data_IF_447247684528
#
_entry.id   IF_447247684528
#
_cell.length_a   1.000
_cell.length_b   1.000
_cell.length_c   1.000
_cell.angle_alpha   90.00
_cell.angle_beta   90.00
_cell.angle_gamma   90.00
#
_symmetry.space_group_name_H-M   'P 1'
#
loop_
_entity.id
_entity.type
_entity.pdbx_description
1 polymer ?
#
# COMPACT_ATOMS: atom_id res chain seq x y z
N UNK A 1 18.51 -10.72 21.07
CA UNK A 1 18.13 -10.97 19.82
C UNK A 1 19.89 -10.05 18.90
N UNK A 2 20.65 -10.63 18.24
CA UNK A 2 21.52 -10.35 17.76
C UNK A 2 21.33 -10.19 16.62
N UNK A 3 21.00 -8.90 15.21
CA UNK A 3 20.93 -8.85 14.32
C UNK A 3 22.31 -8.95 13.41
N UNK A 4 22.86 -10.00 13.15
CA UNK A 4 24.03 -9.87 12.26
C UNK A 4 23.73 -9.08 10.62
N UNK A 5 24.18 -7.92 10.51
CA UNK A 5 24.27 -7.26 9.02
C UNK A 5 25.36 -7.62 8.38
N UNK A 6 25.13 -8.30 7.21
CA UNK A 6 26.86 -8.42 6.72
C UNK A 6 26.52 -7.62 5.18
N UNK A 7 27.35 -6.47 6.01
CA UNK A 7 27.98 -5.81 4.87
C UNK A 7 28.49 -6.57 3.67
N UNK A 8 28.46 -6.61 2.27
CA UNK A 8 29.29 -7.08 1.08
C UNK A 8 29.76 -6.32 0.65
N UNK A 9 31.06 -5.50 0.74
CA UNK A 9 31.56 -4.48 -0.23
C UNK A 9 31.83 -5.45 -1.99
N UNK A 10 31.16 -5.25 -2.77
CA UNK A 10 31.97 -5.51 -4.05
C UNK A 10 32.60 -4.54 -4.72
N UNK A 11 33.82 -5.12 -4.37
CA UNK A 11 35.05 -4.01 -4.82
C UNK A 11 35.31 -4.87 -6.10
N UNK A 12 35.66 -4.45 -6.81
CA UNK A 12 35.52 -5.24 -8.25
C UNK A 12 37.36 -5.25 -8.34
N UNK A 13 37.26 -6.97 -8.09
CA UNK A 13 38.36 -7.64 -8.55
C UNK A 13 38.92 -7.62 -10.02
N UNK A 14 39.27 -6.24 -10.24
CA UNK A 14 39.91 -6.25 -11.38
C UNK A 14 41.16 -5.20 -11.08
N UNK A 15 41.98 -5.37 -10.19
CA UNK A 15 43.10 -4.41 -10.21
C UNK A 15 44.18 -5.14 -8.64
N UNK A 16 44.56 -6.38 -9.32
CA UNK A 16 45.65 -6.96 -9.03
C UNK A 16 46.67 -6.61 -9.23
N UNK A 17 47.22 -5.47 -8.91
CA UNK A 17 48.56 -4.89 -9.29
C UNK A 17 49.83 -6.15 -8.72
N UNK A 18 50.05 -6.93 -9.82
CA UNK A 18 51.39 -7.64 -9.54
C UNK A 18 52.50 -6.81 -9.50
N UNK A 19 53.17 -6.58 -8.37
CA UNK A 19 54.10 -6.21 -7.74
C UNK A 19 55.03 -7.37 -8.87
N UNK A 20 55.62 -7.06 -9.91
CA UNK A 20 56.90 -7.97 -10.24
C UNK A 20 57.65 -6.86 -10.01
N UNK A 21 58.50 -7.42 -8.75
CA UNK A 21 59.90 -7.25 -8.58
C UNK A 21 60.76 -7.72 -9.59
N UNK A 22 61.45 -6.78 -10.41
CA UNK A 22 62.40 -7.23 -11.37
C UNK A 22 63.07 -6.23 -11.94
N UNK A 23 64.24 -5.62 -11.48
CA UNK A 23 65.15 -4.62 -11.66
C UNK A 23 65.55 -4.62 -13.35
N UNK A 24 65.59 -3.49 -13.62
CA UNK A 24 66.60 -3.10 -14.85
C UNK A 24 65.87 -3.26 -16.13
N UNK A 25 65.76 -1.36 -16.43
CA UNK A 25 65.16 -1.04 -17.49
C UNK A 25 64.44 -1.58 -18.50
N UNK A 26 63.19 -0.91 -18.32
CA UNK A 26 62.05 -0.20 -19.19
C UNK A 26 61.46 0.88 -19.10
N UNK A 27 62.06 1.34 -20.21
CA UNK A 27 61.10 2.64 -20.19
C UNK A 27 59.71 2.85 -20.06
N UNK A 28 59.20 3.29 -19.12
CA UNK A 28 57.55 3.48 -19.14
C UNK A 28 57.21 4.41 -20.15
N UNK A 29 56.60 3.60 -20.86
CA UNK A 29 55.06 4.49 -22.15
C UNK A 29 54.66 4.96 -20.57
N UNK A 30 54.70 6.50 -21.44
CA UNK A 30 53.85 7.51 -20.79
C UNK A 30 52.51 6.86 -21.77
N UNK A 31 51.67 6.11 -20.94
CA UNK A 31 50.69 5.54 -21.81
C UNK A 31 49.12 6.71 -20.81
N UNK A 32 49.01 7.95 -21.71
CA UNK A 32 47.80 9.03 -21.13
C UNK A 32 46.25 8.34 -20.72
N UNK A 33 46.33 8.36 -19.54
CA UNK A 33 45.33 8.05 -18.65
C UNK A 33 43.93 8.17 -19.90
N UNK A 34 43.34 6.87 -19.92
CA UNK A 34 41.94 6.82 -21.27
C UNK A 34 40.96 8.17 -21.15
N UNK A 35 41.05 8.79 -21.79
CA UNK A 35 40.22 10.21 -22.25
C UNK A 35 39.04 9.95 -21.58
N UNK A 36 38.70 10.47 -20.07
CA UNK A 36 37.15 9.72 -19.49
C UNK A 36 36.07 10.57 -20.19
N UNK A 37 35.10 10.53 -20.90
CA UNK A 37 34.00 10.77 -21.56
C UNK A 37 33.44 11.93 -20.29
N UNK A 38 33.49 13.64 -21.24
CA UNK A 38 32.81 14.55 -20.09
C UNK A 38 31.76 14.20 -20.10
N UNK A 39 31.04 13.97 -18.19
CA UNK A 39 29.69 14.05 -18.16
C UNK A 39 29.23 14.78 -18.41
N UNK A 40 28.19 14.57 -19.18
CA UNK A 40 26.84 15.79 -19.32
C UNK A 40 26.96 16.26 -18.48
N UNK A 41 27.17 17.85 -18.30
CA UNK A 41 26.70 19.34 -17.24
C UNK A 41 25.25 19.56 -17.46
N UNK A 42 24.93 18.53 -16.86
CA UNK A 42 23.21 18.51 -16.07
C UNK A 42 23.47 19.68 -15.28
N UNK A 43 22.97 21.38 -15.68
CA UNK A 43 22.93 22.18 -14.79
C UNK A 43 21.53 22.08 -13.46
N UNK A 44 22.51 20.96 -12.75
CA UNK A 44 21.31 21.04 -11.56
C UNK A 44 21.25 22.27 -10.35
N UNK A 45 20.30 22.24 -9.94
CA UNK A 45 20.04 23.10 -8.82
C UNK A 45 19.89 22.27 -7.48
N UNK A 46 20.42 22.77 -6.41
CA UNK A 46 19.84 21.57 -5.37
C UNK A 46 18.67 21.55 -4.83
N UNK A 47 18.50 20.53 -4.70
CA UNK A 47 17.40 19.96 -4.49
C UNK A 47 16.99 18.62 -4.59
N UNK A 48 15.68 18.02 -4.60
CA UNK A 48 15.01 16.48 -5.04
C UNK A 48 15.13 16.79 -6.94
N UNK A 49 15.65 15.67 -7.88
CA UNK A 49 15.69 15.59 -9.14
C UNK A 49 14.65 15.13 -9.04
N UNK A 50 12.92 15.12 -9.30
CA UNK A 50 12.08 14.89 -9.75
C UNK A 50 12.00 13.54 -10.83
N UNK A 51 12.83 14.14 -12.12
CA UNK A 51 12.97 12.93 -13.20
C UNK A 51 13.77 11.54 -12.60
N UNK A 52 14.38 11.46 -11.08
CA UNK A 52 15.13 10.15 -11.09
C UNK A 52 14.12 9.57 -9.85
N UNK A 53 13.16 10.19 -9.97
CA UNK A 53 12.10 9.24 -8.98
C UNK A 53 11.92 7.96 -9.27
N UNK A 54 12.29 7.23 -8.73
CA UNK A 54 11.36 5.80 -8.63
C UNK A 54 10.22 5.47 -7.46
N UNK A 55 8.93 4.29 -7.91
CA UNK A 55 8.41 3.67 -7.00
C UNK A 55 8.82 3.81 -5.27
N UNK A 56 10.07 3.36 -5.13
CA UNK A 56 10.75 3.49 -3.73
C UNK A 56 12.02 4.26 -3.24
N UNK A 57 11.89 5.70 -4.25
CA UNK A 57 13.25 6.19 -4.16
C UNK A 57 13.37 7.48 -4.40
N UNK A 58 13.82 8.56 -3.76
CA UNK A 58 14.26 10.31 -4.28
C UNK A 58 15.39 10.05 -4.53
N UNK A 59 15.91 11.04 -5.33
CA UNK A 59 17.37 11.44 -5.38
C UNK A 59 17.78 13.52 -5.10
N UNK A 60 18.46 13.43 -4.78
CA UNK A 60 18.42 14.82 -4.12
C UNK A 60 20.16 15.13 -4.68
N UNK A 61 19.87 16.40 -5.06
CA UNK A 61 21.40 16.89 -5.74
C UNK A 61 21.73 17.99 -4.83
N UNK A 62 22.94 17.92 -3.98
CA UNK A 62 23.44 18.60 -2.69
C UNK A 62 24.19 19.88 -2.99
N UNK A 63 24.05 19.87 -4.47
CA UNK A 63 24.95 21.45 -5.00
C UNK A 63 26.47 21.25 -4.89
N UNK A 64 27.06 20.38 -4.37
CA UNK A 64 28.53 20.48 -4.25
C UNK A 64 29.23 19.56 -5.16
N UNK A 65 28.11 19.34 -6.01
CA UNK A 65 28.72 17.70 -6.64
C UNK A 65 28.13 16.04 -5.95
N UNK A 66 27.51 16.13 -5.23
CA UNK A 66 27.49 14.90 -4.65
C UNK A 66 25.92 14.53 -4.17
N UNK A 67 25.06 13.69 -4.50
CA UNK A 67 23.66 12.96 -4.28
C UNK A 67 23.62 12.74 -2.89
N UNK A 68 22.24 12.56 -2.47
CA UNK A 68 21.51 11.85 -1.84
C UNK A 68 20.68 10.96 -2.27
N UNK A 69 20.25 9.61 -2.02
CA UNK A 69 19.43 8.62 -2.42
C UNK A 69 19.01 8.23 -1.30
N UNK A 70 17.66 8.30 -0.91
CA UNK A 70 16.49 8.02 -0.03
C UNK A 70 15.85 6.79 -0.80
N UNK A 71 16.00 5.75 -0.20
CA UNK A 71 15.28 4.25 -0.50
C UNK A 71 14.10 3.29 0.90
N UNK A 72 13.12 3.24 0.36
CA UNK A 72 12.16 3.29 0.79
C UNK A 72 11.74 1.38 0.91
N UNK A 73 11.25 1.10 1.93
CA UNK A 73 10.97 -0.51 1.46
C UNK A 73 9.36 -0.30 0.97
N UNK A 74 8.26 0.43 0.88
CA UNK A 74 7.47 0.54 0.41
C UNK A 74 7.18 1.31 -0.80
N UNK A 75 6.28 1.46 -1.83
CA UNK A 75 6.19 2.35 -2.68
C UNK A 75 5.38 3.61 -1.98
N UNK A 76 6.53 5.17 -2.33
CA UNK A 76 6.64 6.07 -1.83
C UNK A 76 5.50 7.16 -3.06
N UNK A 77 5.59 6.49 -4.13
CA UNK A 77 5.25 7.06 -5.58
C UNK A 77 4.64 6.31 -6.53
N UNK A 78 3.57 6.66 -7.21
CA UNK A 78 3.11 6.33 -8.18
C UNK A 78 2.94 6.82 -9.51
N UNK A 79 2.72 6.50 -10.39
CA UNK A 79 2.57 6.69 -11.88
C UNK A 79 1.53 5.69 -13.15
N UNK A 80 0.97 7.09 -12.89
CA UNK A 80 -0.67 6.68 -13.42
C UNK A 80 0.02 6.21 -15.27
N UNK A 81 -0.84 5.57 -16.23
CA UNK A 81 -0.97 5.59 -17.49
C UNK A 81 -0.58 6.60 -17.87
N UNK A 82 0.31 6.86 -18.76
CA UNK A 82 0.49 8.07 -19.79
C UNK A 82 1.54 9.07 -18.84
N UNK A 83 1.53 9.42 -17.65
CA UNK A 83 2.41 9.95 -16.86
C UNK A 83 3.72 9.89 -17.37
N UNK A 84 4.68 11.17 -17.28
CA UNK A 84 5.88 11.01 -17.58
C UNK A 84 6.68 10.60 -16.07
N UNK A 85 6.54 11.35 -14.85
CA UNK A 85 7.48 11.76 -14.31
C UNK A 85 6.01 11.07 -12.39
N UNK A 86 7.26 10.41 -11.96
CA UNK A 86 6.08 9.74 -10.61
C UNK A 86 5.74 10.76 -9.76
N UNK A 87 4.89 10.47 -9.29
CA UNK A 87 4.09 11.44 -8.27
C UNK A 87 4.14 10.98 -7.00
N UNK A 88 3.70 11.35 -5.78
CA UNK A 88 3.57 11.30 -4.36
C UNK A 88 2.30 10.48 -4.38
N UNK A 89 2.33 9.54 -3.27
CA UNK A 89 1.61 8.65 -3.18
C UNK A 89 0.60 9.62 -1.89
N UNK A 90 -0.58 9.52 -2.16
CA UNK A 90 -1.94 10.77 -1.18
C UNK A 90 -3.09 9.30 -1.02
N UNK A 91 -2.92 8.90 -0.08
CA UNK A 91 -4.16 7.87 0.48
C UNK A 91 -5.36 8.94 0.69
N UNK A 92 -5.28 10.52 0.96
CA UNK A 92 -6.73 11.30 1.08
C UNK A 92 -7.71 10.78 0.40
N UNK A 93 -8.99 11.04 0.92
CA UNK A 93 -10.35 10.90 0.19
C UNK A 93 -10.36 12.14 -0.26
N UNK A 94 -10.69 12.42 -1.31
CA UNK A 94 -11.42 13.57 -2.21
C UNK A 94 -12.97 12.81 -2.73
N UNK A 95 -13.57 13.99 -3.13
CA UNK A 95 -14.68 13.99 -3.85
C UNK A 95 -14.48 13.58 -5.43
N UNK A 96 -15.09 12.51 -5.37
CA UNK A 96 -15.24 12.27 -6.98
C UNK A 96 -15.80 12.92 -8.08
N UNK A 97 -14.87 13.30 -9.55
CA UNK A 97 -15.38 14.28 -10.22
C UNK A 97 -16.65 13.43 -11.50
N UNK A 98 -16.61 12.11 -11.51
CA UNK A 98 -17.45 11.03 -12.22
C UNK A 98 -18.84 10.24 -11.64
N UNK A 99 -18.73 10.72 -10.36
CA UNK A 99 -19.84 10.07 -9.30
C UNK A 99 -20.11 11.22 -8.28
N UNK A 100 -21.37 11.95 -8.29
CA UNK A 100 -21.50 13.05 -6.99
C UNK A 100 -21.65 11.87 -5.90
N UNK A 101 -22.07 10.60 -5.70
CA UNK A 101 -22.07 9.68 -4.47
C UNK A 101 -20.82 9.35 -4.09
N UNK A 102 -19.67 9.15 -4.85
CA UNK A 102 -18.24 8.83 -4.51
C UNK A 102 -17.36 9.58 -3.48
N UNK A 103 -16.38 9.26 -3.15
CA UNK A 103 -14.91 9.93 -2.75
C UNK A 103 -14.26 8.82 -2.82
N UNK A 104 -13.20 9.38 -3.45
CA UNK A 104 -12.11 8.18 -3.99
C UNK A 104 -10.85 8.71 -3.32
N UNK A 105 -9.68 7.37 -3.14
CA UNK A 105 -8.16 8.00 -3.04
C UNK A 105 -7.64 9.39 -4.01
N UNK A 106 -6.78 10.28 -3.46
CA UNK A 106 -6.19 10.63 -4.50
C UNK A 106 -5.55 10.20 -5.05
N UNK A 107 -4.39 9.50 -4.66
CA UNK A 107 -2.90 9.22 -5.37
C UNK A 107 -2.96 7.67 -5.00
N UNK A 108 -3.26 6.98 -5.24
CA UNK A 108 -2.35 5.03 -4.51
C UNK A 108 -2.70 4.38 -5.64
N UNK A 109 -2.05 3.26 -5.51
CA UNK A 109 -1.29 1.77 -6.13
C UNK A 109 -2.95 1.21 -6.39
N UNK A 110 -3.62 1.22 -5.12
CA UNK A 110 -5.29 0.61 -4.84
C UNK A 110 -6.32 1.75 -5.07
N UNK A 111 -6.63 2.27 -6.14
CA UNK A 111 -7.79 3.28 -6.49
C UNK A 111 -8.83 2.44 -5.78
N UNK A 112 -9.76 3.34 -4.65
CA UNK A 112 -10.60 2.76 -3.99
C UNK A 112 -11.73 3.67 -4.05
N UNK A 113 -12.67 3.55 -4.20
CA UNK A 113 -13.97 4.53 -4.30
C UNK A 113 -15.17 4.18 -3.50
N UNK A 114 -15.52 5.01 -2.30
CA UNK A 114 -16.69 4.93 -1.04
C UNK A 114 -17.83 5.89 -1.58
N UNK A 115 -18.63 4.85 -1.30
CA UNK A 115 -20.12 5.53 -1.46
C UNK A 115 -20.33 6.64 -0.22
N UNK A 116 -20.47 7.89 -0.83
CA UNK A 116 -21.28 9.04 0.33
C UNK A 116 -22.58 8.63 0.99
N UNK A 117 -23.55 7.98 0.57
CA UNK A 117 -24.46 7.17 0.61
C UNK A 117 -24.54 5.50 0.01
N UNK A 118 -24.48 5.17 1.37
CA UNK A 118 -24.46 3.06 0.79
C UNK A 118 -26.26 3.02 -0.08
N UNK A 119 -25.99 1.78 -0.95
CA UNK A 119 -26.79 1.71 -1.85
C UNK A 119 -27.02 -0.21 -1.77
N UNK A 120 -28.39 -0.54 -1.19
CA UNK A 120 -28.34 -1.75 -1.16
C UNK A 120 -27.51 -2.28 -0.75
N UNK A 121 -26.79 -2.03 0.71
CA UNK A 121 -25.78 -2.85 1.45
C UNK A 121 -24.00 -1.85 0.38
N UNK A 122 -24.10 -1.71 -0.88
CA UNK A 122 -22.72 -1.36 -1.36
C UNK A 122 -22.26 0.21 -0.63
N UNK A 123 -20.75 -0.31 -0.36
CA UNK A 123 -20.25 1.08 -0.12
C UNK A 123 -18.86 1.50 -0.39
N UNK A 124 -18.25 0.10 -1.31
CA UNK A 124 -16.80 0.31 -1.35
C UNK A 124 -16.52 -0.13 -2.90
N UNK A 125 -15.34 0.75 -3.98
CA UNK A 125 -15.53 -0.22 -5.01
C UNK A 125 -13.47 -0.30 -4.85
N UNK A 126 -13.09 -1.23 -5.42
CA UNK A 126 -11.81 -1.24 -4.85
C UNK A 126 -10.67 -1.23 -6.74
N UNK A 127 -10.27 -0.92 -7.31
CA UNK A 127 -9.67 -0.82 -8.44
C UNK A 127 -7.78 -1.16 -8.52
N UNK A 128 -7.60 -2.08 -9.44
CA UNK A 128 -6.20 -2.05 -9.41
C UNK A 128 -5.96 -3.24 -10.98
N UNK A 129 -5.03 -2.80 -11.74
CA UNK A 129 -4.76 -2.68 -12.85
C UNK A 129 -5.85 -3.66 -13.87
N UNK A 130 -6.94 -2.69 -14.03
CA UNK A 130 -7.96 -2.46 -14.29
C UNK A 130 -9.07 -4.23 -13.84
N UNK A 131 -8.61 -4.61 -13.03
CA UNK A 131 -9.38 -5.64 -12.33
C UNK A 131 -10.39 -4.73 -11.06
N UNK A 132 -11.61 -4.89 -10.76
CA UNK A 132 -11.97 -4.34 -9.44
C UNK A 132 -12.99 -5.11 -8.68
N UNK A 133 -13.41 -5.24 -7.19
CA UNK A 133 -14.32 -5.68 -6.22
C UNK A 133 -15.37 -4.81 -5.85
N UNK A 134 -16.32 -4.54 -6.22
CA UNK A 134 -17.18 -3.96 -5.62
C UNK A 134 -17.77 -4.38 -4.12
N UNK A 135 -17.76 -4.07 -3.10
CA UNK A 135 -17.66 -4.48 -1.72
C UNK A 135 -19.29 -4.20 -1.14
N UNK A 136 -20.54 -5.19 -0.55
CA UNK A 136 -21.09 -4.76 -0.10
C UNK A 136 -21.46 -6.18 1.23
N UNK A 137 -21.86 -4.87 2.21
CA UNK A 137 -22.51 -5.60 3.80
C UNK A 137 -24.05 -5.89 3.84
N UNK A 138 -24.55 -7.00 3.83
CA UNK A 138 -25.87 -7.58 3.66
C UNK A 138 -26.62 -7.34 4.71
N UNK A 139 -26.12 -8.25 5.66
CA UNK A 139 -26.71 -9.21 7.03
C UNK A 139 -25.77 -8.95 7.97
N UNK A 140 -26.10 -8.50 9.34
CA UNK A 140 -26.22 -8.97 10.89
C UNK A 140 -26.61 -10.25 10.99
N UNK A 141 -25.99 -11.29 11.83
CA UNK A 141 -26.54 -12.19 12.86
C UNK A 141 -25.89 -12.64 14.10
N UNK A 142 -26.76 -13.38 14.94
CA UNK A 142 -25.48 -13.64 15.80
C UNK A 142 -26.70 -14.91 16.84
N UNK A 143 -25.51 -15.68 18.30
CA UNK A 143 -26.36 -16.67 18.44
C UNK A 143 -27.84 -16.34 18.71
N UNK A 144 -28.67 -17.31 17.99
CA UNK A 144 -29.72 -16.64 18.59
C UNK A 144 -30.61 -15.91 18.56
N UNK A 145 -30.01 -14.94 17.09
CA UNK A 145 -30.55 -13.62 16.97
C UNK A 145 -30.49 -13.23 15.40
N UNK A 146 -32.36 -13.18 15.37
CA UNK A 146 -32.66 -13.24 13.93
C UNK A 146 -31.43 -12.12 13.01
N UNK A 147 -31.12 -12.71 11.99
CA UNK A 147 -30.66 -11.76 10.91
C UNK A 147 -31.06 -10.90 10.98
N UNK A 148 -30.27 -9.53 10.32
CA UNK A 148 -30.90 -8.49 10.34
C UNK A 148 -30.31 -7.60 8.71
N UNK A 149 -30.98 -6.87 7.95
CA UNK A 149 -30.11 -6.50 6.90
C UNK A 149 -29.38 -4.98 7.53
N UNK A 150 -28.21 -4.46 6.61
CA UNK A 150 -27.72 -3.58 6.91
C UNK A 150 -28.41 -2.48 6.32
N UNK A 151 -28.43 -1.50 6.82
CA UNK A 151 -29.10 0.02 6.63
C UNK A 151 -27.88 1.40 5.42
N UNK A 152 -29.01 1.89 4.60
CA UNK A 152 -27.69 2.09 3.38
C UNK A 152 -27.70 3.79 4.15
N UNK A 153 -27.11 3.82 5.09
CA UNK A 153 -26.56 5.26 5.68
C UNK A 153 -25.70 6.35 5.09
N UNK A 154 -25.62 7.56 5.46
CA UNK A 154 -24.85 8.36 5.18
C UNK A 154 -23.35 8.23 5.53
N UNK A 155 -22.39 8.68 4.54
CA UNK A 155 -20.83 8.49 5.71
C UNK A 155 -20.60 9.87 6.04
N UNK A 156 -19.85 9.64 6.92
CA UNK A 156 -18.89 10.77 7.07
C UNK A 156 -17.60 10.66 7.35
N UNK A 157 -16.74 11.69 6.80
CA UNK A 157 -15.61 11.54 6.05
C UNK A 157 -15.15 13.32 5.90
N UNK A 158 -13.63 13.35 6.37
CA UNK A 158 -12.99 15.18 6.44
C UNK A 158 -12.35 14.84 5.03
N UNK A 159 -12.40 15.69 4.35
CA UNK A 159 -11.42 16.01 2.99
C UNK A 159 -9.96 16.32 3.49
N UNK A 160 -9.35 15.53 2.45
CA UNK A 160 -7.71 15.53 2.84
C UNK A 160 -7.56 14.12 3.93
N UNK A 161 -8.33 13.37 4.73
CA UNK A 161 -7.95 12.62 5.75
C UNK A 161 -8.29 11.22 4.80
N UNK A 162 -7.85 10.29 5.54
CA UNK A 162 -7.93 8.61 4.57
C UNK A 162 -8.87 7.71 5.21
N UNK A 163 -9.78 8.23 5.69
CA UNK A 163 -10.71 7.69 7.06
C UNK A 163 -12.14 8.20 6.10
N UNK A 164 -13.14 6.70 6.31
CA UNK A 164 -14.71 7.29 6.11
C UNK A 164 -15.52 6.20 6.95
N UNK A 165 -16.27 6.60 7.76
CA UNK A 165 -16.87 6.32 8.59
C UNK A 165 -19.14 5.84 8.04
N UNK A 166 -19.15 4.59 7.79
CA UNK A 166 -20.83 4.52 7.84
C UNK A 166 -21.92 4.16 9.15
N UNK A 167 -22.05 5.07 10.04
CA UNK A 167 -22.20 5.12 11.61
C UNK A 167 -23.59 4.47 11.42
N UNK A 168 -23.80 3.33 12.23
CA UNK A 168 -24.97 2.42 12.72
C UNK A 168 -25.59 1.88 11.37
N UNK A 169 -24.96 1.27 10.53
CA UNK A 169 -25.15 0.12 9.45
C UNK A 169 -25.99 -1.28 10.20
N UNK A 170 -25.32 -1.11 11.29
CA UNK A 170 -26.86 -2.16 11.90
C UNK A 170 -26.69 -1.52 13.44
N UNK A 171 -27.55 -1.74 14.46
CA UNK A 171 -27.75 -1.43 15.97
C UNK A 171 -26.40 -1.52 16.38
N UNK A 172 -25.73 -0.54 16.83
CA UNK A 172 -24.66 -0.27 17.17
C UNK A 172 -23.49 -0.78 16.74
N UNK A 173 -23.39 -0.36 15.28
CA UNK A 173 -22.58 -1.27 14.71
C UNK A 173 -22.28 0.01 13.34
N UNK A 174 -20.65 0.15 13.62
CA UNK A 174 -20.45 0.88 12.30
C UNK A 174 -19.00 0.33 12.11
N UNK A 175 -19.20 0.96 10.32
CA UNK A 175 -18.01 0.36 9.12
C UNK A 175 -17.07 1.85 8.78
N UNK A 176 -16.00 1.20 9.30
CA UNK A 176 -14.94 2.02 8.77
C UNK A 176 -13.69 1.85 7.90
N UNK A 177 -13.91 2.50 7.20
CA UNK A 177 -12.47 2.04 6.11
C UNK A 177 -11.56 3.06 6.07
N UNK A 178 -10.52 2.85 6.35
CA UNK A 178 -9.07 3.72 6.35
C UNK A 178 -8.32 2.95 5.54
N UNK A 179 -7.58 4.12 4.41
CA UNK A 179 -7.05 4.04 3.40
C UNK A 179 -5.68 4.12 3.19
N UNK A 180 -4.93 2.93 2.37
CA UNK A 180 -3.19 2.87 2.48
C UNK A 180 -3.36 3.29 1.10
N UNK A 181 -1.69 3.24 0.69
CA UNK A 181 -1.11 3.05 -0.58
C UNK A 181 -1.73 1.70 -1.19
N UNK A 182 -1.48 0.79 -0.67
CA UNK A 182 -1.73 -0.56 -1.56
C UNK A 182 -2.99 -1.62 -1.03
N UNK A 183 -3.29 -0.98 0.21
CA UNK A 183 -4.41 -1.55 1.15
C UNK A 183 -5.53 -0.76 1.58
N UNK A 184 -6.71 -1.04 2.14
CA UNK A 184 -7.80 -0.38 2.78
C UNK A 184 -7.88 -1.17 4.02
N UNK A 185 -7.51 -1.05 5.22
CA UNK A 185 -8.26 -1.65 6.31
C UNK A 185 -9.56 -1.24 6.66
N UNK A 186 -10.50 -2.08 7.24
CA UNK A 186 -11.76 -2.48 7.64
C UNK A 186 -12.21 -2.70 9.11
N UNK A 187 -12.40 -1.96 9.66
CA UNK A 187 -13.05 -2.05 10.78
C UNK A 187 -14.85 -2.14 10.87
N UNK A 188 -15.46 -2.75 11.68
CA UNK A 188 -16.84 -3.57 11.98
C UNK A 188 -16.00 -2.81 13.75
N UNK A 189 -16.62 -1.69 13.70
CA UNK A 189 -16.94 -1.12 15.42
C UNK A 189 -17.77 -1.75 16.16
N UNK A 190 -18.32 -2.65 16.62
CA UNK A 190 -19.31 -2.87 17.89
C UNK A 190 -19.42 -2.48 18.82
N UNK A 191 -20.22 -1.54 19.42
CA UNK A 191 -20.66 -0.65 20.52
C UNK A 191 -21.55 -1.75 21.56
N UNK A 192 -22.01 -2.84 21.22
CA UNK A 192 -22.45 -3.53 22.04
C UNK A 192 -22.28 -4.72 21.60
N UNK A 193 -22.21 -6.15 22.57
CA UNK A 193 -22.59 -7.65 22.28
C UNK A 193 -23.82 -8.62 21.58
N UNK A 194 -23.88 -9.11 20.84
CA UNK A 194 -25.30 -9.59 20.05
C UNK A 194 -24.94 -9.89 18.49
N UNK A 195 -24.81 -9.30 17.43
CA UNK A 195 -24.37 -9.27 16.54
C UNK A 195 -23.02 -9.48 16.02
N UNK A 196 -22.35 -10.54 15.60
CA UNK A 196 -21.16 -11.07 15.44
C UNK A 196 -20.73 -12.07 14.57
N UNK A 197 -21.51 -11.69 13.18
CA UNK A 197 -22.02 -13.12 12.04
C UNK A 197 -21.90 -11.89 10.42
N UNK A 198 -21.30 -11.66 9.98
CA UNK A 198 -21.69 -10.81 9.03
C UNK A 198 -21.59 -10.92 7.73
N UNK A 199 -22.82 -10.85 6.96
CA UNK A 199 -22.69 -11.50 5.90
C UNK A 199 -22.25 -10.33 4.41
N UNK A 200 -21.06 -10.34 3.46
CA UNK A 200 -20.67 -9.67 2.68
C UNK A 200 -21.23 -9.94 1.43
N UNK A 201 -21.18 -9.53 0.50
CA UNK A 201 -20.86 -9.92 -1.21
C UNK A 201 -20.03 -9.25 -2.05
N UNK A 202 -19.16 -9.74 -2.51
CA UNK A 202 -17.99 -9.20 -2.96
C UNK A 202 -18.58 -9.46 -5.35
N UNK A 203 -18.68 -8.61 -5.50
CA UNK A 203 -18.95 -8.80 -6.83
C UNK A 203 -17.92 -8.18 -7.74
N UNK A 204 -17.16 -9.45 -8.67
CA UNK A 204 -15.90 -9.24 -9.43
C UNK A 204 -15.95 -10.02 -10.23
N UNK A 205 -15.00 -10.00 -11.48
CA UNK A 205 -15.00 -11.50 -12.33
C UNK A 205 -13.35 -12.16 -12.16
N UNK A 206 -13.02 -11.38 -10.79
CA UNK A 206 -12.18 -12.51 -10.73
C UNK A 206 -12.51 -14.06 -10.23
N UNK A 207 -11.37 -15.24 -9.80
CA UNK A 207 -11.93 -16.19 -9.11
C UNK A 207 -11.29 -15.96 -7.65
N UNK A 208 -11.74 -16.65 -7.08
CA UNK A 208 -12.15 -16.66 -5.77
C UNK A 208 -11.78 -17.81 -4.95
N UNK A 209 -10.35 -18.19 -4.18
CA UNK A 209 -10.50 -19.28 -3.40
C UNK A 209 -9.65 -18.78 -2.27
N UNK A 210 -10.27 -19.96 -1.34
CA UNK A 210 -10.06 -19.77 0.05
C UNK A 210 -8.56 -20.70 0.41
N UNK A 211 -7.65 -19.87 1.38
CA UNK A 211 -6.25 -20.61 1.49
C UNK A 211 -6.73 -21.63 2.88
N UNK A 212 -5.12 -21.94 2.96
CA UNK A 212 -5.29 -23.14 4.39
C UNK A 212 -5.19 -21.93 5.57
N UNK A 213 -4.66 -20.67 5.44
CA UNK A 213 -4.78 -19.77 6.68
C UNK A 213 -6.40 -18.79 6.84
N UNK A 214 -6.85 -19.35 5.98
CA UNK A 214 -8.49 -18.43 5.73
C UNK A 214 -8.46 -16.96 5.03
N UNK A 215 -7.39 -16.64 4.57
CA UNK A 215 -7.58 -15.75 3.59
C UNK A 215 -8.85 -16.34 2.14
N UNK A 216 -8.70 -15.12 1.37
CA UNK A 216 -9.50 -15.60 0.54
C UNK A 216 -8.31 -14.37 -0.67
N UNK A 217 -7.74 -15.76 -1.91
CA UNK A 217 -6.63 -15.04 -2.63
C UNK A 217 -8.10 -14.73 -4.02
N UNK A 218 -7.74 -13.73 -4.83
CA UNK A 218 -8.50 -13.43 -6.03
C UNK A 218 -7.33 -13.06 -6.95
N UNK A 219 -7.89 -14.61 -8.10
CA UNK A 219 -6.71 -14.27 -8.95
C UNK A 219 -7.66 -14.10 -10.61
N UNK A 220 -6.10 -13.69 -11.47
CA UNK A 220 -6.70 -13.55 -13.08
C UNK A 220 -7.44 -14.83 -13.96
N UNK A 221 -7.61 -14.94 -14.77
CA UNK A 221 -7.31 -16.29 -15.60
C UNK A 221 -6.08 -16.56 -15.85
N UNK A 222 -4.80 -16.29 -15.86
CA UNK A 222 -3.69 -16.45 -15.73
C UNK A 222 -2.88 -16.97 -14.48
N UNK A 223 -4.04 -16.94 -13.18
CA UNK A 223 -3.78 -17.40 -12.14
C UNK A 223 -3.27 -16.80 -11.37
N UNK A 224 -2.38 -15.50 -12.06
CA UNK A 224 -1.82 -14.22 -11.05
C UNK A 224 -3.28 -13.75 -9.80
N UNK A 225 -2.42 -13.29 -8.55
CA UNK A 225 -2.59 -12.74 -7.65
C UNK A 225 -2.98 -11.22 -8.47
N UNK A 226 -4.47 -11.15 -8.30
CA UNK A 226 -4.87 -9.60 -7.91
C UNK A 226 -5.14 -8.56 -6.74
N UNK A 227 -6.14 -9.27 -5.92
CA UNK A 227 -6.24 -9.20 -4.22
C UNK A 227 -6.24 -10.46 -4.06
N UNK A 228 -5.87 -9.71 -2.61
CA UNK A 228 -6.08 -11.15 -1.24
C UNK A 228 -6.74 -10.18 0.07
N UNK A 229 -8.18 -11.24 0.02
CA UNK A 229 -8.67 -10.65 1.73
C UNK A 229 -7.95 -11.47 2.69
N UNK A 230 -7.24 -10.85 3.79
CA UNK A 230 -6.88 -11.62 5.03
C UNK A 230 -7.76 -12.21 5.64
N UNK A 231 -7.51 -13.13 6.40
CA UNK A 231 -8.59 -13.93 7.74
C UNK A 231 -8.77 -12.62 8.42
N UNK A 232 -10.54 -12.43 8.57
CA UNK A 232 -10.97 -11.63 9.59
C UNK A 232 -10.34 -11.68 11.40
N UNK A 233 -10.30 -11.15 11.77
CA UNK A 233 -9.79 -10.47 13.36
C UNK A 233 -10.90 -9.71 13.99
N UNK A 234 -10.74 -10.20 15.70
CA UNK A 234 -11.31 -8.98 16.28
C UNK A 234 -10.87 -8.64 17.36
N UNK A 235 -10.52 -7.54 17.65
CA UNK A 235 -9.91 -7.28 19.26
C UNK A 235 -10.77 -6.84 20.50
N UNK A 236 -10.51 -6.76 21.17
CA UNK A 236 -11.14 -6.16 22.15
C UNK A 236 -11.26 -4.38 22.25
N UNK A 237 -11.79 -3.51 22.80
CA UNK A 237 -11.60 -2.33 22.72
C UNK A 237 -10.56 -2.11 24.67
N UNK A 238 -10.82 -3.10 25.08
CA UNK A 238 -9.67 -2.52 26.31
C UNK A 238 -7.94 -3.13 26.26
N UNK A 239 -7.28 -2.14 26.09
CA UNK A 239 -6.37 -2.25 25.85
C UNK A 239 -5.41 -2.28 27.39
N UNK A 240 -4.73 -3.42 27.56
CA UNK A 240 -4.31 -3.55 28.90
C UNK A 240 -3.15 -2.32 28.91
N UNK A 241 -3.40 -1.56 29.94
CA UNK A 241 -2.28 -0.64 29.99
C UNK A 241 -0.77 -0.93 30.23
N UNK A 242 -0.34 -1.87 30.68
CA UNK A 242 1.09 -2.63 31.02
C UNK A 242 1.48 -2.78 29.68
N UNK A 243 0.73 -3.62 28.84
CA UNK A 243 1.74 -3.79 27.62
C UNK A 243 1.52 -3.37 26.50
N UNK A 244 0.43 -2.20 26.46
CA UNK A 244 -0.47 -1.43 24.95
C UNK A 244 -0.77 -2.29 24.14
N UNK A 245 -1.05 -3.64 24.09
CA UNK A 245 -1.58 -4.89 23.63
C UNK A 245 -3.08 -4.67 23.98
N UNK A 246 -3.87 -5.08 22.71
CA UNK A 246 -4.96 -5.40 22.16
C UNK A 246 -5.06 -6.16 22.57
N UNK A 247 -5.96 -7.21 23.51
CA UNK A 247 -6.46 -8.49 23.60
C UNK A 247 -6.93 -8.98 22.39
N UNK A 248 -6.06 -9.98 21.63
CA UNK A 248 -6.92 -10.17 20.24
C UNK A 248 -7.91 -11.51 20.55
N UNK A 249 -9.49 -10.68 20.50
CA UNK A 249 -10.17 -12.05 20.45
C UNK A 249 -10.42 -13.04 19.70
N UNK A 250 -11.05 -14.64 19.78
CA UNK A 250 -10.76 -15.61 19.10
C UNK A 250 -10.87 -15.19 17.11
N UNK A 251 -10.07 -15.83 16.31
CA UNK A 251 -10.18 -16.09 15.14
C UNK A 251 -11.46 -16.17 14.54
N UNK A 252 -12.00 -15.12 13.60
CA UNK A 252 -12.86 -15.40 13.29
C UNK A 252 -13.08 -16.31 12.29
N UNK A 253 -14.60 -17.15 11.86
CA UNK A 253 -14.58 -18.04 10.23
C UNK A 253 -15.21 -16.86 9.52
N UNK A 254 -14.29 -17.49 8.11
CA UNK A 254 -15.03 -16.93 7.46
C UNK A 254 -16.02 -17.72 6.78
#
# INVERSE_FOLDING_TARGET
MVVWALVMPSVPTKGLAETIRSGIDRVEPKEEPPKVPQAPKRDLKPGEIIEERTENTKVYYNGDGTFTKKIYFEPIHVKKKGQKIFEEVSSSLTDSTNNTNYVETENTILETNFYKKMVDGEYANFHYNGYSISYSILEAAGNDVQSIKAKDVAAVYKKKDNKILHKNIFPSIDLQNITFNESTKEDLVLHSVGYHIFKFRLKTDLQADIQDDGSILLTNQEHEKVFELPKPFMVDSNVDEHSGEVQRLRECNV
#
